data_IF_348176907479
#
_entry.id   IF_348176907479
#
_cell.length_a   1.000
_cell.length_b   1.000
_cell.length_c   1.000
_cell.angle_alpha   90.00
_cell.angle_beta   90.00
_cell.angle_gamma   90.00
#
_symmetry.space_group_name_H-M   'P 1'
#
loop_
_entity.id
_entity.type
_entity.pdbx_description
1 polymer ?
#
# COMPACT_ATOMS: atom_id res chain seq x y z
N UNK A 1 2.24 0.87 -6.29
CA UNK A 1 3.04 -0.57 -5.79
C UNK A 1 4.02 0.07 -4.34
N UNK A 2 3.53 -0.64 -3.77
CA UNK A 2 4.75 -0.55 -2.67
C UNK A 2 6.18 -1.12 -2.61
N UNK A 3 7.22 -0.51 -2.55
CA UNK A 3 8.84 -1.67 -2.17
C UNK A 3 8.94 -1.28 -0.87
N UNK A 4 10.07 -2.12 -1.02
CA UNK A 4 10.84 -2.38 0.88
C UNK A 4 11.93 -1.05 0.65
N UNK A 5 12.05 -0.81 1.90
CA UNK A 5 13.11 0.41 2.32
C UNK A 5 14.84 -0.20 1.36
N UNK A 6 15.26 -0.81 1.37
CA UNK A 6 16.35 -1.73 0.65
C UNK A 6 16.27 -1.35 -0.95
N UNK A 7 15.22 -1.24 -1.49
CA UNK A 7 15.03 -0.72 -2.37
C UNK A 7 14.26 0.58 -3.02
N UNK A 8 13.78 1.25 -2.15
CA UNK A 8 13.43 2.66 -2.37
C UNK A 8 14.89 2.98 -2.09
N UNK A 9 15.77 2.83 -0.97
CA UNK A 9 17.09 3.30 -1.00
C UNK A 9 18.42 3.57 -2.12
N UNK A 10 17.69 2.22 -2.78
CA UNK A 10 18.60 1.75 -3.87
C UNK A 10 18.01 2.71 -5.38
N UNK A 11 16.75 3.28 -5.21
CA UNK A 11 16.48 4.51 -6.38
C UNK A 11 16.87 5.37 -5.94
N UNK A 12 16.32 5.65 -4.58
CA UNK A 12 17.11 7.66 -4.27
C UNK A 12 18.52 7.28 -4.23
N UNK A 13 19.10 6.54 -4.12
CA UNK A 13 20.87 6.71 -4.57
C UNK A 13 21.02 6.77 -5.94
N UNK A 14 20.53 5.94 -6.58
CA UNK A 14 20.35 6.23 -8.10
C UNK A 14 20.19 8.25 -8.66
N UNK A 15 19.36 8.66 -7.50
CA UNK A 15 19.08 10.15 -8.38
C UNK A 15 20.03 10.88 -7.29
N UNK A 16 21.32 10.32 -6.71
CA UNK A 16 21.87 11.54 -5.91
C UNK A 16 21.69 11.48 -4.90
N UNK A 17 20.67 11.35 -4.18
CA UNK A 17 20.13 11.12 -2.64
C UNK A 17 20.77 10.27 -1.94
N UNK A 18 21.28 11.09 -0.33
CA UNK A 18 22.29 10.67 0.43
C UNK A 18 21.42 9.52 0.96
N UNK A 19 22.26 8.35 1.28
CA UNK A 19 21.17 7.40 1.91
C UNK A 19 22.92 6.45 2.39
N UNK A 20 22.24 6.21 3.91
CA UNK A 20 23.57 5.13 4.51
C UNK A 20 23.85 3.98 3.57
N UNK A 21 25.52 3.58 4.01
CA UNK A 21 26.04 2.19 3.09
C UNK A 21 24.89 1.08 3.92
N UNK A 22 24.60 0.44 3.48
CA UNK A 22 23.99 -0.93 3.71
C UNK A 22 23.70 -2.06 2.21
N UNK A 23 23.37 -3.39 2.92
CA UNK A 23 23.32 -4.41 2.11
C UNK A 23 22.31 -5.24 2.48
N UNK A 24 21.50 -5.88 1.49
CA UNK A 24 20.19 -6.56 2.01
C UNK A 24 20.40 -7.87 2.42
N UNK A 25 20.11 -8.94 2.92
CA UNK A 25 20.41 -10.30 3.51
C UNK A 25 19.14 -11.12 3.62
N UNK A 26 19.66 -12.41 3.50
CA UNK A 26 18.34 -12.68 3.57
C UNK A 26 18.59 -14.56 4.47
N UNK A 27 19.77 -14.53 4.53
CA UNK A 27 20.68 -15.31 5.63
C UNK A 27 21.03 -14.57 6.72
N UNK A 28 21.56 -15.61 7.50
CA UNK A 28 22.49 -15.09 8.58
C UNK A 28 23.69 -14.69 7.78
N UNK A 29 24.47 -15.20 7.56
CA UNK A 29 26.12 -15.66 6.69
C UNK A 29 25.82 -14.55 6.00
N UNK A 30 25.10 -14.03 4.80
CA UNK A 30 25.15 -12.79 4.33
C UNK A 30 24.77 -11.38 5.52
N UNK A 31 24.11 -11.43 5.98
CA UNK A 31 23.84 -10.56 7.42
C UNK A 31 25.57 -10.26 8.12
N UNK A 32 26.20 -11.10 8.35
CA UNK A 32 27.49 -11.45 8.64
C UNK A 32 27.73 -10.42 7.84
N UNK A 33 28.60 -11.25 6.93
CA UNK A 33 29.43 -10.63 5.48
C UNK A 33 29.35 -9.03 5.50
N UNK A 34 28.00 -8.86 5.48
CA UNK A 34 27.77 -7.12 4.86
C UNK A 34 27.66 -6.35 6.69
N UNK A 35 27.60 -7.06 7.71
CA UNK A 35 28.50 -6.32 8.89
C UNK A 35 30.02 -6.22 9.25
N UNK A 36 30.38 -7.48 8.31
CA UNK A 36 32.39 -7.23 8.73
C UNK A 36 32.50 -6.22 7.55
N UNK A 37 31.75 -5.98 6.55
CA UNK A 37 32.13 -5.28 5.28
C UNK A 37 32.05 -3.98 5.80
N UNK A 38 31.14 -3.40 6.35
CA UNK A 38 30.62 -2.29 7.00
C UNK A 38 31.24 -1.88 8.14
N UNK A 39 31.57 -2.60 9.29
CA UNK A 39 32.54 -2.53 10.28
C UNK A 39 33.72 -2.07 9.62
N UNK A 40 34.66 -2.73 9.06
CA UNK A 40 35.64 -3.50 8.05
C UNK A 40 36.06 -1.70 7.59
N UNK A 41 34.73 -0.84 7.26
CA UNK A 41 35.03 0.44 6.42
C UNK A 41 35.33 1.64 7.56
N UNK A 42 34.91 0.91 8.68
CA UNK A 42 35.19 2.26 9.68
C UNK A 42 34.04 3.11 10.57
N UNK A 43 32.75 2.05 10.30
CA UNK A 43 31.42 2.11 10.73
C UNK A 43 31.82 1.50 12.17
N UNK A 44 30.79 2.57 13.31
CA UNK A 44 31.28 2.65 14.96
C UNK A 44 29.75 1.28 14.99
N UNK A 45 29.19 0.69 14.11
CA UNK A 45 28.23 0.21 14.57
C UNK A 45 27.53 -0.29 13.14
N UNK A 46 26.32 -1.53 13.51
CA UNK A 46 25.48 -1.42 12.35
C UNK A 46 24.06 -1.92 12.77
N UNK A 47 23.33 -1.46 12.00
CA UNK A 47 21.68 -1.50 12.02
C UNK A 47 21.06 -2.47 11.01
N UNK A 48 20.61 -3.54 12.28
CA UNK A 48 19.72 -4.55 11.68
C UNK A 48 18.39 -4.23 11.68
N UNK A 49 17.49 -3.99 10.18
CA UNK A 49 16.50 -3.79 9.83
C UNK A 49 16.01 -4.93 9.52
N UNK A 50 14.87 -5.14 10.11
CA UNK A 50 13.61 -6.36 9.25
C UNK A 50 12.89 -5.40 8.12
N UNK A 51 12.66 -6.15 6.31
CA UNK A 51 12.50 -5.81 5.88
C UNK A 51 10.77 -6.39 5.30
N UNK A 52 9.47 -5.31 5.85
CA UNK A 52 8.24 -5.67 5.63
C UNK A 52 7.75 -4.17 5.38
N UNK A 53 6.57 -4.63 4.26
CA UNK A 53 5.93 -3.23 3.89
C UNK A 53 4.85 -2.82 5.17
N UNK A 54 5.48 -2.35 6.20
CA UNK A 54 4.96 -1.45 7.19
C UNK A 54 5.84 -0.62 8.03
N UNK A 55 5.43 -0.43 8.46
CA UNK A 55 5.67 1.34 9.98
C UNK A 55 6.20 0.91 10.48
N UNK A 56 6.33 1.10 11.65
CA UNK A 56 6.45 1.41 13.49
C UNK A 56 7.50 -0.33 13.28
N UNK A 57 8.12 -0.72 12.71
CA UNK A 57 9.21 -1.73 12.77
C UNK A 57 9.71 -1.51 14.01
N UNK A 58 10.83 -0.63 14.58
CA UNK A 58 11.24 -0.37 15.63
C UNK A 58 10.46 -0.48 16.79
N UNK A 59 9.59 0.34 17.21
CA UNK A 59 8.77 -0.55 18.10
C UNK A 59 8.07 -1.76 18.82
N UNK A 60 8.10 -3.04 17.27
CA UNK A 60 7.86 -4.27 17.12
C UNK A 60 9.36 -5.09 17.42
N UNK A 61 10.23 -4.24 17.77
CA UNK A 61 11.44 -4.89 17.70
C UNK A 61 11.85 -5.15 16.56
N UNK A 62 11.42 -4.75 15.20
CA UNK A 62 12.30 -4.90 14.04
C UNK A 62 13.45 -4.18 13.65
N UNK A 63 14.11 -3.38 14.63
CA UNK A 63 15.58 -2.66 13.65
C UNK A 63 15.87 -2.66 15.63
N UNK A 64 17.05 -3.17 15.40
CA UNK A 64 18.70 -3.30 16.35
C UNK A 64 20.06 -3.28 16.23
N UNK A 65 20.49 -2.58 16.73
CA UNK A 65 21.96 -1.80 16.41
C UNK A 65 22.61 -3.24 17.32
N UNK A 66 23.53 -3.65 16.53
CA UNK A 66 24.98 -4.27 16.83
C UNK A 66 26.33 -3.33 16.49
N UNK A 67 27.30 -3.88 17.36
CA UNK A 67 28.46 -3.76 17.72
C UNK A 67 29.48 -3.91 17.33
N UNK A 68 29.01 -5.63 16.79
CA UNK A 68 30.01 -6.37 16.85
C UNK A 68 29.28 -7.65 15.15
N UNK A 69 30.56 -7.87 14.15
CA UNK A 69 29.98 -8.74 13.67
C UNK A 69 29.08 -9.76 13.98
N UNK A 70 29.37 -10.70 15.23
CA UNK A 70 28.60 -11.56 15.93
C UNK A 70 27.92 -11.16 16.24
N UNK A 71 27.42 -10.12 16.86
CA UNK A 71 25.77 -9.80 17.60
C UNK A 71 24.94 -9.69 16.64
N UNK A 72 25.62 -8.75 15.05
CA UNK A 72 24.64 -8.38 13.84
C UNK A 72 24.37 -10.01 13.69
N UNK A 73 25.31 -10.86 13.27
CA UNK A 73 24.52 -12.52 12.96
C UNK A 73 23.73 -12.59 13.68
N UNK A 74 23.65 -12.67 15.20
CA UNK A 74 22.96 -13.48 16.23
C UNK A 74 21.65 -12.65 15.93
N UNK A 75 21.80 -10.98 16.15
CA UNK A 75 20.40 -10.68 15.95
C UNK A 75 19.80 -11.34 14.38
N UNK A 76 20.40 -11.03 13.59
CA UNK A 76 19.95 -11.73 12.32
C UNK A 76 19.25 -13.02 12.26
N UNK A 77 20.05 -13.98 12.90
CA UNK A 77 19.14 -15.32 12.57
C UNK A 77 17.79 -15.07 13.63
N UNK A 78 17.82 -14.48 14.92
CA UNK A 78 16.64 -14.32 15.41
C UNK A 78 15.60 -13.63 15.00
N UNK A 79 15.92 -12.53 14.06
CA UNK A 79 14.46 -11.39 13.14
C UNK A 79 14.43 -12.26 12.11
N UNK A 80 15.23 -13.08 11.13
CA UNK A 80 14.94 -14.05 10.01
C UNK A 80 13.72 -15.04 9.98
N UNK A 81 12.64 -14.52 10.06
CA UNK A 81 11.14 -15.59 10.13
C UNK A 81 10.61 -15.39 11.12
N UNK A 82 11.20 -14.55 11.70
CA UNK A 82 10.13 -13.84 13.12
C UNK A 82 8.33 -13.26 12.29
N UNK A 83 7.66 -13.71 13.17
CA UNK A 83 6.68 -12.65 13.01
C UNK A 83 6.73 -11.22 13.63
N UNK A 84 6.54 -10.58 12.76
CA UNK A 84 6.64 -8.98 13.03
C UNK A 84 5.31 -8.37 13.02
N UNK A 85 4.99 -8.18 14.21
CA UNK A 85 3.75 -7.31 14.72
C UNK A 85 4.16 -6.10 14.98
N UNK A 86 3.60 -4.90 14.32
CA UNK A 86 3.10 -3.45 14.12
C UNK A 86 1.79 -2.84 14.26
N UNK A 87 2.00 -1.81 14.44
CA UNK A 87 0.53 -1.24 14.27
C UNK A 87 0.02 -0.79 12.63
N UNK A 88 0.56 -1.26 11.80
CA UNK A 88 0.27 -1.42 10.62
C UNK A 88 -0.05 -2.89 10.30
N UNK A 89 0.58 -3.77 10.24
CA UNK A 89 0.46 -5.06 10.48
C UNK A 89 -0.94 -5.59 10.93
N UNK A 90 -0.99 -4.77 11.85
CA UNK A 90 -2.30 -5.51 12.83
C UNK A 90 -1.69 -6.97 13.78
N UNK A 91 -2.54 -7.44 14.17
CA UNK A 91 -2.76 -8.76 15.10
C UNK A 91 -1.78 -10.30 14.90
N UNK A 92 -2.10 -10.25 13.11
CA UNK A 92 -1.81 -10.89 11.97
C UNK A 92 0.12 -11.17 11.96
N UNK A 93 0.50 -9.73 11.84
CA UNK A 93 1.90 -9.44 11.78
C UNK A 93 2.38 -9.57 10.52
N UNK A 94 3.61 -9.88 9.91
CA UNK A 94 3.96 -10.09 8.52
C UNK A 94 5.53 -10.99 9.06
N UNK A 95 5.77 -12.37 8.71
CA UNK A 95 6.93 -12.89 8.37
C UNK A 95 8.53 -12.06 7.85
N UNK A 96 9.49 -12.08 8.67
CA UNK A 96 10.71 -11.51 8.29
C UNK A 96 11.58 -12.24 7.28
N UNK A 97 11.54 -12.04 5.79
CA UNK A 97 11.72 -12.70 5.23
C UNK A 97 13.44 -12.33 4.24
N UNK A 98 13.39 -10.90 5.07
CA UNK A 98 14.90 -10.03 4.14
C UNK A 98 15.36 -8.96 5.84
N UNK A 99 16.53 -8.94 5.71
CA UNK A 99 17.37 -8.18 6.41
C UNK A 99 17.77 -6.64 5.87
N UNK A 100 17.75 -5.75 5.81
CA UNK A 100 18.66 -4.75 5.62
C UNK A 100 19.72 -4.20 6.49
N UNK A 101 21.15 -4.60 6.42
CA UNK A 101 22.30 -4.48 7.33
C UNK A 101 22.71 -2.82 7.16
N UNK A 102 22.82 -1.70 7.66
CA UNK A 102 23.55 -0.66 7.91
C UNK A 102 24.07 0.19 8.37
N UNK A 103 25.03 0.96 8.07
CA UNK A 103 26.00 1.13 8.93
C UNK A 103 24.84 2.45 10.12
N UNK A 104 25.62 2.59 11.56
CA UNK A 104 25.28 3.67 12.36
C UNK A 104 25.61 5.39 11.82
N UNK A 105 24.89 6.46 11.80
CA UNK A 105 25.44 7.21 11.47
C UNK A 105 25.06 8.07 12.94
N UNK A 106 26.13 9.12 13.23
CA UNK A 106 25.63 10.20 14.47
C UNK A 106 25.12 11.63 14.23
N UNK A 107 23.95 10.48 14.55
CA UNK A 107 22.38 11.59 14.32
C UNK A 107 22.70 13.06 15.39
N UNK A 108 22.28 13.99 14.77
CA UNK A 108 22.10 15.24 15.91
C UNK A 108 20.57 15.71 15.63
N UNK A 109 19.59 15.42 14.64
CA UNK A 109 18.34 15.57 14.29
C UNK A 109 17.91 14.62 13.66
N UNK A 110 16.52 14.07 13.91
CA UNK A 110 15.47 13.48 13.39
C UNK A 110 14.31 14.55 13.28
N UNK A 111 14.53 14.33 11.53
CA UNK A 111 13.24 15.28 10.93
C UNK A 111 12.56 14.37 9.75
N UNK A 112 11.19 15.45 9.28
CA UNK A 112 10.15 14.07 8.63
C UNK A 112 10.74 14.76 6.82
N UNK A 113 10.58 14.41 6.07
CA UNK A 113 10.31 15.05 4.99
C UNK A 113 9.09 13.93 4.09
N UNK A 114 7.88 14.41 3.23
CA UNK A 114 7.20 14.03 2.68
C UNK A 114 6.85 14.69 0.92
N UNK A 115 6.99 13.87 -0.24
CA UNK A 115 6.58 14.34 -1.30
C UNK A 115 5.00 13.47 -1.23
N UNK A 116 4.06 14.02 -2.00
CA UNK A 116 3.12 13.40 -2.64
C UNK A 116 2.04 14.25 -3.41
N UNK A 117 1.03 13.78 -4.24
CA UNK A 117 0.21 14.42 -4.68
C UNK A 117 -0.65 14.93 -4.14
N UNK A 118 -0.80 16.31 -3.88
CA UNK A 118 -2.02 16.84 -3.03
C UNK A 118 -3.26 16.92 -4.19
N UNK A 119 -4.30 16.06 -3.70
CA UNK A 119 -5.52 15.91 -4.58
C UNK A 119 -6.70 17.57 -4.57
N UNK A 120 -6.46 17.67 -3.73
CA UNK A 120 -7.60 19.01 -3.69
C UNK A 120 -6.51 20.55 -4.41
N UNK A 121 -5.55 20.38 -4.37
CA UNK A 121 -4.55 21.14 -5.16
C UNK A 121 -4.14 20.97 -6.59
N UNK A 122 -4.42 19.54 -6.47
CA UNK A 122 -4.05 18.90 -8.19
C UNK A 122 -2.19 19.07 -8.31
N UNK A 123 -1.64 18.96 -7.27
CA UNK A 123 -0.19 19.68 -7.50
C UNK A 123 0.68 18.56 -6.29
N UNK A 124 2.35 18.46 -7.18
CA UNK A 124 3.19 17.94 -6.15
C UNK A 124 3.14 18.57 -5.12
N UNK A 125 3.26 18.04 -3.48
CA UNK A 125 3.48 18.73 -2.07
C UNK A 125 4.64 18.36 -1.32
N UNK A 126 5.77 19.26 -1.13
CA UNK A 126 6.91 18.73 -0.30
C UNK A 126 6.02 18.75 1.29
N UNK A 127 5.94 17.71 2.14
CA UNK A 127 5.50 17.94 3.27
C UNK A 127 6.91 17.78 4.78
N UNK A 128 6.81 19.00 5.36
CA UNK A 128 8.19 18.91 6.18
C UNK A 128 7.79 19.35 7.49
N UNK A 129 8.94 18.73 8.42
CA UNK A 129 8.94 18.91 9.83
C UNK A 129 9.47 18.19 10.29
N UNK A 130 10.36 19.61 11.86
CA UNK A 130 11.51 19.38 12.72
C UNK A 130 11.24 18.20 13.16
N UNK A 131 9.58 17.38 13.67
CA UNK A 131 9.52 16.15 14.38
C UNK A 131 9.45 15.24 13.50
N UNK A 132 10.72 14.72 13.35
CA UNK A 132 10.84 13.08 12.49
C UNK A 132 11.35 12.24 13.39
N UNK A 133 10.97 11.04 13.27
CA UNK A 133 11.56 9.55 13.83
C UNK A 133 9.87 9.21 14.45
N UNK A 134 8.73 10.09 14.00
CA UNK A 134 7.42 9.34 14.77
C UNK A 134 6.71 9.59 13.84
N UNK A 135 5.28 9.05 14.13
CA UNK A 135 4.06 9.17 13.41
C UNK A 135 3.60 10.78 13.10
N UNK A 136 3.68 11.00 11.57
CA UNK A 136 3.48 12.30 10.97
C UNK A 136 1.84 12.62 10.83
N UNK A 137 1.15 11.34 10.92
CA UNK A 137 -0.09 11.71 11.03
C UNK A 137 -0.74 12.10 12.85
N UNK A 138 -0.15 11.50 13.42
CA UNK A 138 -0.18 12.22 14.81
C UNK A 138 0.00 13.39 15.21
N UNK A 139 1.55 13.81 13.91
CA UNK A 139 1.34 15.24 14.63
C UNK A 139 1.18 16.22 13.26
N UNK A 140 -0.19 15.40 12.62
CA UNK A 140 -0.38 16.59 11.83
C UNK A 140 -2.37 16.49 12.55
N UNK A 141 -2.78 15.85 12.93
CA UNK A 141 -3.75 15.85 14.06
C UNK A 141 -3.61 16.89 15.47
N UNK A 142 -2.37 16.91 15.79
CA UNK A 142 -1.97 17.44 17.23
C UNK A 142 -1.82 18.74 16.83
N UNK A 143 -0.91 18.78 15.74
CA UNK A 143 0.11 19.90 15.33
C UNK A 143 -0.15 20.35 13.89
N UNK A 144 -0.77 20.95 13.76
CA UNK A 144 -0.82 20.99 11.95
C UNK A 144 0.31 22.00 11.42
N UNK A 145 0.34 22.97 12.04
CA UNK A 145 0.86 24.11 12.04
C UNK A 145 2.70 23.81 12.05
N UNK A 146 3.07 22.39 12.77
CA UNK A 146 4.08 22.24 12.91
C UNK A 146 4.73 21.05 10.97
N UNK A 147 4.01 21.31 10.42
CA UNK A 147 4.24 20.64 9.26
C UNK A 147 4.07 21.87 8.40
N UNK A 148 5.09 22.35 7.18
CA UNK A 148 5.08 23.07 6.41
C UNK A 148 4.79 22.29 5.22
N UNK A 149 3.77 22.59 4.25
CA UNK A 149 3.43 22.61 2.86
C UNK A 149 3.98 23.40 2.21
N UNK A 150 5.05 22.63 1.33
CA UNK A 150 5.61 23.39 0.03
C UNK A 150 5.15 23.22 -1.14
N UNK A 151 3.66 23.51 -2.16
CA UNK A 151 3.13 23.21 -3.22
C UNK A 151 4.63 23.08 -4.56
N UNK A 152 4.36 22.75 -5.18
CA UNK A 152 5.20 22.75 -6.52
C UNK A 152 4.86 23.00 -7.61
N UNK A 153 4.49 23.80 -8.66
CA UNK A 153 4.12 24.01 -10.11
C UNK A 153 4.84 22.85 -11.21
N UNK A 154 4.00 21.99 -11.62
CA UNK A 154 4.99 21.30 -11.96
C UNK A 154 5.36 21.65 -13.58
N UNK A 155 4.76 22.67 -13.93
CA UNK A 155 5.22 23.15 -15.09
C UNK A 155 6.85 23.65 -14.59
N UNK A 156 7.09 23.96 -13.71
CA UNK A 156 8.34 24.77 -13.39
C UNK A 156 9.10 23.97 -12.62
N UNK A 157 9.08 22.89 -11.66
CA UNK A 157 9.79 22.12 -10.84
C UNK A 157 9.76 22.59 -9.13
N UNK A 158 10.25 22.30 -8.85
CA UNK A 158 11.07 22.37 -7.42
C UNK A 158 12.06 23.85 -7.93
N UNK A 159 12.03 25.05 -7.66
CA UNK A 159 12.97 25.85 -7.57
C UNK A 159 13.98 25.97 -6.28
N UNK A 160 15.45 26.60 -6.74
CA UNK A 160 16.00 26.43 -5.38
C UNK A 160 15.13 27.53 -4.26
N UNK A 161 15.17 28.23 -4.31
CA UNK A 161 14.24 29.20 -3.25
C UNK A 161 13.57 28.28 -2.21
N UNK A 162 12.93 27.62 -2.87
CA UNK A 162 11.57 26.38 -2.10
C UNK A 162 12.54 25.39 -1.17
N UNK A 163 13.24 24.89 -2.30
CA UNK A 163 13.77 23.67 -1.72
C UNK A 163 14.87 24.64 0.06
N UNK A 164 15.50 25.92 -0.42
CA UNK A 164 15.88 26.89 1.12
C UNK A 164 14.87 27.02 1.69
N UNK A 165 13.57 27.64 1.67
CA UNK A 165 12.09 27.55 2.45
C UNK A 165 12.03 26.62 3.19
N UNK A 166 12.05 25.20 2.88
CA UNK A 166 11.90 24.00 2.81
C UNK A 166 13.07 23.46 4.97
N UNK A 167 14.29 24.09 3.88
CA UNK A 167 15.76 23.62 4.37
C UNK A 167 15.98 24.61 6.18
N UNK A 168 15.33 25.93 6.09
CA UNK A 168 15.11 26.88 7.00
C UNK A 168 14.17 26.60 7.84
N UNK A 169 13.01 26.01 7.55
CA UNK A 169 11.71 25.59 7.94
C UNK A 169 12.48 24.05 9.04
N UNK A 170 12.87 23.17 8.53
CA UNK A 170 13.66 22.41 9.49
C UNK A 170 14.66 22.53 10.15
N UNK A 171 15.18 23.88 10.33
CA UNK A 171 15.77 24.43 11.60
C UNK A 171 17.03 23.82 11.28
N UNK A 172 17.72 23.56 9.76
CA UNK A 172 18.64 22.87 9.03
C UNK A 172 20.08 24.18 9.15
N UNK A 173 21.39 24.02 9.81
CA UNK A 173 22.37 25.12 9.78
C UNK A 173 22.71 25.78 8.75
N UNK A 174 23.22 26.89 8.16
CA UNK A 174 23.30 27.65 7.72
C UNK A 174 24.79 26.61 5.87
N UNK A 175 25.60 26.08 7.02
CA UNK A 175 26.85 25.47 6.14
C UNK A 175 25.80 24.29 5.45
N UNK A 176 24.68 23.77 6.01
CA UNK A 176 23.99 22.62 5.43
C UNK A 176 23.11 22.75 4.08
N UNK A 177 22.63 24.36 4.16
CA UNK A 177 21.90 24.65 3.26
C UNK A 177 21.62 24.35 1.52
N UNK A 178 23.01 24.04 1.40
CA UNK A 178 23.40 23.90 0.06
C UNK A 178 23.15 22.28 0.12
N UNK A 179 23.77 21.90 0.57
CA UNK A 179 23.54 20.08 0.46
C UNK A 179 21.95 19.67 0.58
N UNK A 180 21.25 20.69 1.95
CA UNK A 180 19.66 20.35 1.25
C UNK A 180 19.09 20.85 0.07
N UNK A 181 19.75 22.08 -0.23
CA UNK A 181 18.76 22.29 -1.70
C UNK A 181 19.04 21.25 -2.89
N UNK A 182 20.38 20.42 -2.68
CA UNK A 182 20.91 19.05 -3.80
C UNK A 182 20.05 17.97 -3.14
N UNK A 183 19.63 17.60 -2.21
CA UNK A 183 19.02 16.53 -1.56
C UNK A 183 17.67 16.26 -2.04
N UNK A 184 17.09 17.72 -1.78
CA UNK A 184 15.30 18.21 -1.82
C UNK A 184 15.70 18.20 -3.45
N UNK A 185 16.32 18.82 -4.26
CA UNK A 185 16.13 18.67 -6.04
C UNK A 185 16.13 17.11 -6.24
N UNK A 186 17.29 16.33 -5.79
CA UNK A 186 17.52 14.62 -6.05
C UNK A 186 16.21 14.30 -5.74
N UNK A 187 15.54 14.39 -4.22
CA UNK A 187 14.50 13.87 -3.96
C UNK A 187 12.94 14.27 -4.79
N UNK A 188 13.03 14.98 -5.22
CA UNK A 188 11.93 15.54 -6.27
C UNK A 188 12.02 14.84 -7.68
N UNK A 189 13.39 15.06 -8.07
CA UNK A 189 13.40 13.73 -9.29
C UNK A 189 13.18 12.54 -9.23
N UNK A 190 13.68 11.90 -8.62
CA UNK A 190 13.20 10.62 -7.96
C UNK A 190 12.16 10.37 -8.00
N UNK A 191 11.14 11.26 -6.98
CA UNK A 191 9.27 11.70 -6.81
C UNK A 191 8.98 11.73 -8.70
N UNK A 192 8.96 11.92 -9.01
CA UNK A 192 9.09 12.67 -10.49
C UNK A 192 9.41 11.74 -11.34
N UNK A 193 10.23 11.06 -12.08
CA UNK A 193 11.22 10.21 -13.06
C UNK A 193 10.44 8.75 -12.57
N UNK A 194 10.32 8.75 -11.42
CA UNK A 194 9.33 6.95 -11.26
C UNK A 194 8.19 6.93 -11.19
N UNK A 195 7.40 7.98 -11.59
CA UNK A 195 6.07 8.16 -11.31
C UNK A 195 5.42 7.49 -9.53
N UNK A 196 6.39 8.14 -8.79
CA UNK A 196 5.99 7.77 -7.41
C UNK A 196 4.77 8.69 -7.29
N UNK A 197 3.71 7.57 -6.37
CA UNK A 197 2.67 8.58 -5.92
C UNK A 197 3.08 9.07 -3.92
N UNK A 198 4.05 8.52 -3.61
CA UNK A 198 4.58 8.69 -2.41
C UNK A 198 5.60 8.55 -2.25
N UNK A 199 6.75 9.56 -1.71
CA UNK A 199 7.84 9.42 -1.10
C UNK A 199 7.77 10.14 0.33
N UNK A 200 8.10 9.11 1.14
CA UNK A 200 8.44 9.47 2.99
C UNK A 200 10.00 9.52 3.19
N UNK A 201 10.35 10.24 3.86
CA UNK A 201 11.57 10.10 4.69
C UNK A 201 11.41 10.18 5.86
N UNK A 202 11.60 9.13 6.46
CA UNK A 202 11.23 9.62 8.38
C UNK A 202 11.72 8.31 9.13
N UNK A 203 13.06 8.96 9.64
CA UNK A 203 13.75 10.12 9.43
C UNK A 203 14.24 10.69 8.72
N UNK A 204 14.65 11.66 7.84
CA UNK A 204 15.46 12.55 7.30
C UNK A 204 16.53 12.87 8.10
N UNK A 205 17.81 12.31 8.73
CA UNK A 205 18.88 13.25 9.28
C UNK A 205 19.56 14.25 8.98
N UNK A 206 19.62 14.95 10.11
CA UNK A 206 21.42 15.71 10.44
C UNK A 206 22.07 15.12 11.25
N UNK A 207 23.88 15.25 10.92
CA UNK A 207 24.64 14.47 11.35
C UNK A 207 25.47 15.36 11.99
N UNK A 208 25.82 15.45 13.07
CA UNK A 208 26.52 15.90 14.09
C UNK A 208 28.01 16.48 13.43
N UNK A 209 28.26 16.13 11.97
CA UNK A 209 29.43 16.23 11.33
C UNK A 209 29.21 17.08 10.04
N UNK A 210 27.58 17.46 10.08
CA UNK A 210 26.91 17.91 9.42
C UNK A 210 26.30 17.55 7.96
N UNK A 211 26.22 15.94 7.70
CA UNK A 211 26.10 15.52 6.67
C UNK A 211 24.52 15.18 6.82
N UNK A 212 23.62 15.01 5.20
CA UNK A 212 22.00 14.51 5.75
C UNK A 212 22.15 13.56 5.26
N UNK A 213 21.12 12.99 5.48
CA UNK A 213 20.67 11.34 4.71
C UNK A 213 19.34 10.89 5.14
N UNK A 214 18.46 9.93 4.51
CA UNK A 214 17.00 9.47 4.41
C UNK A 214 17.75 8.07 4.65
N UNK A 215 17.64 8.68 6.23
CA UNK A 215 18.05 7.19 7.08
C UNK A 215 16.54 6.21 7.03
N UNK A 216 15.46 6.70 6.78
CA UNK A 216 14.32 5.92 6.59
C UNK A 216 13.46 5.90 5.31
N UNK A 217 13.23 4.78 4.08
CA UNK A 217 12.24 5.81 3.07
C UNK A 217 11.78 4.57 2.67
N UNK A 218 10.45 5.32 2.34
CA UNK A 218 9.32 4.36 1.59
C UNK A 218 8.82 5.14 0.51
N UNK A 219 8.37 4.23 -0.42
CA UNK A 219 8.38 4.56 -1.90
C UNK A 219 6.98 3.51 -2.36
N UNK A 220 6.04 4.75 -2.61
CA UNK A 220 5.11 4.04 -3.25
C UNK A 220 4.88 4.47 -4.69
N UNK A 221 4.60 3.71 -5.29
CA UNK A 221 4.58 3.99 -7.33
C UNK A 221 3.30 3.67 -7.47
N UNK A 222 2.76 4.63 -8.84
CA UNK A 222 1.33 4.90 -9.14
C UNK A 222 1.20 3.65 -10.20
N UNK A 223 0.45 2.78 -10.07
CA UNK A 223 0.07 1.39 -10.29
C UNK A 223 -0.26 1.56 -11.90
N UNK A 224 -0.87 2.48 -12.31
CA UNK A 224 -0.77 3.06 -13.66
C UNK A 224 0.21 3.52 -14.96
N UNK A 225 1.30 3.64 -14.01
CA UNK A 225 2.44 4.06 -14.74
C UNK A 225 3.38 3.02 -14.86
N UNK A 226 3.20 1.96 -14.23
CA UNK A 226 3.91 0.47 -14.20
C UNK A 226 3.96 0.11 -15.48
N UNK A 227 3.84 0.51 -16.17
CA UNK A 227 4.04 0.04 -17.58
C UNK A 227 5.05 0.61 -18.47
N UNK A 228 5.59 1.68 -18.06
CA UNK A 228 6.34 2.46 -18.63
C UNK A 228 8.16 2.45 -17.99
N UNK A 229 7.63 1.29 -16.43
CA UNK A 229 8.41 1.14 -16.02
C UNK A 229 9.12 -0.44 -15.46
N UNK A 230 9.17 -0.61 -16.65
CA UNK A 230 9.50 -2.07 -16.28
C UNK A 230 10.90 -2.79 -15.18
N UNK A 231 11.47 -1.85 -15.04
CA UNK A 231 12.11 -2.03 -13.88
C UNK A 231 12.10 -1.96 -12.29
N UNK A 232 10.87 -0.91 -12.94
CA UNK A 232 10.35 -0.83 -10.89
C UNK A 232 9.53 -2.11 -10.75
N UNK A 233 8.60 -2.38 -11.87
CA UNK A 233 7.90 -3.32 -11.65
C UNK A 233 7.92 -4.48 -11.17
N UNK A 234 9.61 -5.06 -11.55
CA UNK A 234 10.48 -6.51 -10.87
C UNK A 234 10.58 -5.77 -9.28
N UNK A 235 10.33 -5.22 -9.15
CA UNK A 235 10.07 -4.98 -7.44
C UNK A 235 9.12 -5.20 -6.66
N UNK A 236 8.38 -5.46 -7.08
CA UNK A 236 6.81 -6.27 -6.79
C UNK A 236 7.53 -7.41 -5.38
N UNK A 237 6.96 -7.63 -4.43
CA UNK A 237 7.07 -8.52 -3.51
C UNK A 237 5.30 -8.52 -3.20
N UNK A 238 4.93 -10.22 -4.05
CA UNK A 238 3.92 -10.47 -3.63
C UNK A 238 3.57 -11.17 -2.68
N UNK A 239 4.75 -11.30 -1.50
CA UNK A 239 4.83 -12.04 -0.30
C UNK A 239 4.15 -10.83 0.80
N UNK A 240 4.54 -10.05 0.38
CA UNK A 240 4.10 -8.89 1.27
C UNK A 240 2.33 -8.03 0.72
N UNK A 241 1.70 -8.54 -0.01
CA UNK A 241 0.41 -8.62 -0.54
C UNK A 241 -0.41 -9.59 -0.39
N UNK A 242 -1.89 -8.71 -0.18
CA UNK A 242 -3.44 -9.62 0.28
C UNK A 242 -3.03 -11.26 -1.10
N UNK A 243 -3.20 -12.12 -0.29
CA UNK A 243 -3.47 -13.15 -1.39
C UNK A 243 -4.60 -12.99 -2.46
N UNK A 244 -5.51 -12.47 -1.88
CA UNK A 244 -7.14 -12.09 -3.04
C UNK A 244 -6.56 -11.16 -3.82
N UNK A 245 -5.89 -10.17 -3.40
CA UNK A 245 -5.77 -9.39 -3.98
C UNK A 245 -4.57 -9.34 -4.86
N UNK A 246 -3.57 -10.49 -5.07
CA UNK A 246 -2.32 -11.11 -5.75
C UNK A 246 -3.76 -11.88 -6.93
N UNK A 247 -4.82 -12.46 -6.66
CA UNK A 247 -5.19 -13.32 -7.55
C UNK A 247 -5.86 -12.40 -8.09
N UNK A 248 -7.02 -11.84 -7.93
CA UNK A 248 -7.54 -10.76 -8.62
C UNK A 248 -6.68 -10.45 -9.73
N UNK A 249 -5.31 -9.23 -9.37
CA UNK A 249 -4.51 -9.27 -10.40
C UNK A 249 -4.33 -9.85 -11.69
N UNK A 250 -4.37 -11.09 -11.62
CA UNK A 250 -4.36 -12.35 -12.85
C UNK A 250 -4.93 -12.33 -13.79
N UNK A 251 -5.97 -11.69 -13.01
CA UNK A 251 -7.64 -11.29 -14.23
C UNK A 251 -7.86 -10.13 -14.46
N UNK A 252 -7.04 -9.04 -14.43
CA UNK A 252 -7.17 -7.59 -14.17
C UNK A 252 -8.79 -7.36 -13.30
N UNK A 253 -8.92 -7.72 -12.25
CA UNK A 253 -9.99 -7.15 -11.49
C UNK A 253 -9.65 -6.31 -10.63
N UNK A 254 -10.03 -5.32 -10.48
CA UNK A 254 -9.24 -4.17 -9.32
C UNK A 254 -10.04 -4.91 -7.77
N UNK A 255 -9.70 -5.46 -6.81
CA UNK A 255 -10.09 -5.73 -5.65
C UNK A 255 -9.07 -5.38 -4.55
N UNK A 256 -10.03 -5.13 -3.73
CA UNK A 256 -9.64 -4.49 -1.81
C UNK A 256 -9.82 -5.01 -1.11
N UNK A 257 -9.16 -5.98 -0.15
CA UNK A 257 -9.94 -6.65 1.07
C UNK A 257 -10.30 -5.31 2.44
N UNK A 258 -11.40 -5.50 2.75
CA UNK A 258 -11.55 -4.61 3.71
C UNK A 258 -12.28 -5.54 4.92
N UNK A 259 -12.44 -5.09 6.38
CA UNK A 259 -12.57 -5.91 7.52
C UNK A 259 -14.51 -6.59 7.53
N UNK A 260 -15.22 -6.14 6.49
CA UNK A 260 -16.37 -6.91 6.53
C UNK A 260 -16.69 -8.30 6.72
N UNK A 261 -18.21 -8.21 6.50
CA UNK A 261 -18.86 -9.73 6.11
C UNK A 261 -19.56 -9.53 4.77
N UNK A 262 -19.86 -8.50 4.25
CA UNK A 262 -20.54 -8.72 2.97
C UNK A 262 -19.77 -8.60 1.95
N UNK A 263 -19.67 -9.67 0.97
CA UNK A 263 -18.95 -9.51 -0.35
C UNK A 263 -19.32 -8.43 -1.48
N UNK A 264 -19.15 -7.92 -2.13
CA UNK A 264 -19.51 -6.80 -2.79
C UNK A 264 -19.07 -7.01 -4.32
N UNK A 265 -19.59 -7.67 -5.61
CA UNK A 265 -18.96 -7.43 -6.51
C UNK A 265 -19.99 -6.61 -7.55
N UNK A 266 -18.91 -5.87 -8.31
CA UNK A 266 -19.82 -4.14 -9.29
C UNK A 266 -18.96 -4.33 -10.52
N UNK A 267 -19.50 -3.78 -10.93
CA UNK A 267 -18.96 -3.31 -12.65
C UNK A 267 -19.11 -1.35 -11.97
N UNK A 268 -17.60 -0.85 -12.28
CA UNK A 268 -17.39 0.43 -12.29
C UNK A 268 -17.06 1.18 -10.56
N UNK A 269 -15.88 1.79 -10.56
CA UNK A 269 -15.67 1.85 -9.58
C UNK A 269 -16.84 2.97 -8.25
N UNK A 270 -17.49 3.80 -9.29
CA UNK A 270 -18.33 4.78 -8.84
C UNK A 270 -19.40 3.72 -8.11
N UNK A 271 -19.71 3.02 -8.84
CA UNK A 271 -21.16 2.47 -8.16
C UNK A 271 -20.79 1.16 -6.84
N UNK A 272 -19.31 0.95 -6.99
CA UNK A 272 -18.77 0.19 -5.93
C UNK A 272 -18.67 1.09 -4.62
N UNK A 273 -17.84 2.05 -4.61
CA UNK A 273 -17.98 3.38 -3.50
C UNK A 273 -19.50 3.24 -3.19
N UNK A 274 -20.44 3.85 -3.98
CA UNK A 274 -21.69 3.50 -3.51
C UNK A 274 -22.92 2.36 -3.01
N UNK A 275 -22.22 1.60 -3.35
CA UNK A 275 -22.91 -0.12 -3.07
C UNK A 275 -22.37 -0.30 -1.53
N UNK A 276 -20.80 -0.05 -0.75
CA UNK A 276 -20.30 0.01 0.02
C UNK A 276 -21.26 1.00 1.02
N UNK A 277 -21.03 2.23 0.40
CA UNK A 277 -21.79 2.92 1.06
C UNK A 277 -23.05 2.98 1.85
N UNK A 278 -24.14 2.09 1.12
CA UNK A 278 -25.49 1.89 1.06
C UNK A 278 -25.49 0.65 2.29
N UNK A 279 -24.68 -0.52 2.14
CA UNK A 279 -24.65 -1.29 2.80
C UNK A 279 -24.20 -0.75 4.33
N UNK A 280 -23.18 -0.04 4.42
CA UNK A 280 -23.04 0.55 5.99
C UNK A 280 -24.09 1.38 6.91
N UNK A 281 -24.56 1.84 5.67
CA UNK A 281 -25.99 2.80 5.78
C UNK A 281 -26.84 1.70 6.14
N UNK A 282 -27.35 0.39 5.52
CA UNK A 282 -28.24 -0.79 6.46
C UNK A 282 -27.36 -1.16 7.55
N UNK A 283 -26.66 -0.38 7.90
CA UNK A 283 -26.11 -1.26 9.04
C UNK A 283 -24.80 -2.37 8.94
N UNK A 284 -24.75 -2.86 7.88
CA UNK A 284 -23.95 -3.90 7.39
C UNK A 284 -22.07 -3.55 7.02
N UNK A 285 -21.56 -4.29 7.15
CA UNK A 285 -19.73 -3.75 6.64
C UNK A 285 -19.49 -4.86 5.66
N UNK A 286 -19.03 -3.53 4.25
CA UNK A 286 -18.53 -4.63 3.19
C UNK A 286 -16.80 -5.33 3.49
N UNK A 287 -17.56 -6.22 2.95
CA UNK A 287 -15.11 -7.17 2.94
C UNK A 287 -14.81 -6.55 2.27
N UNK A 288 -15.12 -6.40 0.85
CA UNK A 288 -14.25 -5.69 0.06
C UNK A 288 -14.73 -4.62 -1.06
N UNK A 289 -13.61 -3.86 -1.89
CA UNK A 289 -14.29 -3.19 -2.89
C UNK A 289 -13.73 -4.37 -4.02
N UNK A 290 -14.64 -4.36 -5.25
CA UNK A 290 -14.67 -5.45 -6.13
C UNK A 290 -15.19 -5.08 -7.33
N UNK A 291 -14.14 -3.91 -8.22
CA UNK A 291 -14.75 -3.40 -9.88
C UNK A 291 -14.76 -4.57 -10.72
N UNK A 292 -15.17 -5.11 -11.75
CA UNK A 292 -15.24 -6.56 -12.59
C UNK A 292 -14.72 -5.51 -13.91
N UNK A 293 -15.11 -4.00 -13.71
CA UNK A 293 -15.63 -3.33 -15.11
C UNK A 293 -16.12 -3.08 -15.96
N UNK A 294 -16.37 -2.60 -16.80
CA UNK A 294 -17.30 -2.48 -18.00
C UNK A 294 -17.26 -3.15 -19.12
N UNK A 295 -16.51 -3.83 -19.53
CA UNK A 295 -15.73 -5.00 -20.39
C UNK A 295 -15.80 -6.12 -19.64
N UNK A 296 -16.00 -6.71 -18.71
CA UNK A 296 -15.74 -8.02 -18.10
C UNK A 296 -16.11 -8.76 -19.33
N UNK A 297 -15.82 -10.10 -19.38
CA UNK A 297 -16.16 -11.50 -19.73
C UNK A 297 -16.61 -12.28 -19.00
N UNK A 298 -17.30 -13.51 -19.06
CA UNK A 298 -18.01 -14.52 -18.40
C UNK A 298 -16.76 -15.02 -17.41
N UNK A 299 -15.72 -15.13 -17.84
CA UNK A 299 -14.58 -15.76 -17.04
C UNK A 299 -14.25 -15.06 -16.33
N UNK A 300 -13.85 -13.33 -16.68
CA UNK A 300 -13.58 -12.35 -15.09
C UNK A 300 -14.57 -12.45 -14.44
N UNK A 301 -15.91 -12.41 -14.78
CA UNK A 301 -17.21 -12.45 -13.67
C UNK A 301 -16.76 -13.82 -13.19
N UNK A 302 -16.82 -15.30 -13.04
CA UNK A 302 -16.51 -16.03 -12.45
C UNK A 302 -15.31 -16.50 -11.61
N UNK A 303 -13.92 -15.60 -11.68
CA UNK A 303 -13.03 -15.78 -10.85
C UNK A 303 -13.51 -14.80 -10.13
N UNK A 304 -13.71 -13.55 -10.67
CA UNK A 304 -14.53 -12.36 -9.59
C UNK A 304 -14.99 -13.25 -8.57
N UNK A 305 -16.10 -14.05 -8.68
CA UNK A 305 -16.86 -14.54 -7.77
C UNK A 305 -16.45 -15.34 -6.72
N UNK A 306 -15.35 -16.38 -7.21
CA UNK A 306 -14.33 -17.00 -6.89
C UNK A 306 -13.80 -16.81 -5.72
N UNK A 307 -13.42 -15.65 -6.02
CA UNK A 307 -12.20 -15.01 -4.99
C UNK A 307 -13.20 -14.18 -3.79
N UNK A 308 -14.52 -13.57 -3.79
CA UNK A 308 -15.38 -13.47 -3.01
C UNK A 308 -15.29 -14.72 -2.20
N UNK A 309 -16.04 -16.03 -2.90
CA UNK A 309 -16.27 -16.82 -1.52
C UNK A 309 -15.08 -17.63 -1.16
N UNK A 310 -14.15 -17.00 -1.87
CA UNK A 310 -12.87 -18.15 -1.36
C UNK A 310 -12.52 -16.46 0.14
N UNK A 311 -12.79 -15.89 0.54
CA UNK A 311 -12.88 -15.00 1.38
C UNK A 311 -13.57 -15.05 2.52
N UNK A 312 -12.87 -15.97 4.10
CA UNK A 312 -13.68 -16.45 5.24
C UNK A 312 -14.27 -15.35 5.94
N UNK A 313 -14.21 -14.95 5.94
CA UNK A 313 -15.03 -13.42 6.18
C UNK A 313 -16.58 -13.07 5.51
N UNK A 314 -16.78 -13.44 4.43
CA UNK A 314 -17.89 -13.20 3.74
C UNK A 314 -18.75 -13.85 4.34
N UNK A 315 -20.17 -13.59 4.87
CA UNK A 315 -21.35 -14.32 4.67
C UNK A 315 -22.49 -13.97 3.75
N UNK A 316 -22.40 -12.67 3.14
CA UNK A 316 -23.26 -13.02 2.09
C UNK A 316 -22.57 -12.48 1.24
N UNK A 317 -23.32 -12.19 0.25
CA UNK A 317 -22.32 -11.54 -1.27
C UNK A 317 -23.88 -10.50 -2.09
N UNK A 318 -23.33 -9.69 -2.24
CA UNK A 318 -24.42 -8.08 -3.41
C UNK A 318 -23.08 -8.46 -4.47
N UNK A 319 -24.18 -8.87 -5.73
CA UNK A 319 -24.14 -8.34 -7.05
C UNK A 319 -24.46 -7.45 -7.30
N UNK A 320 -23.90 -6.28 -7.40
CA UNK A 320 -24.51 -4.97 -7.53
C UNK A 320 -24.36 -4.57 -9.26
N UNK A 321 -25.15 -4.24 -10.36
CA UNK A 321 -24.32 -4.35 -11.58
C UNK A 321 -25.39 -3.31 -12.60
N UNK A 322 -24.77 -2.35 -12.91
CA UNK A 322 -25.42 -1.46 -14.15
C UNK A 322 -24.91 -1.51 -15.30
N UNK A 323 -25.65 -1.99 -16.13
CA UNK A 323 -25.08 -3.05 -17.55
C UNK A 323 -25.22 -1.65 -18.61
N UNK A 324 -24.58 -1.20 -19.16
CA UNK A 324 -24.32 -0.19 -19.86
C UNK A 324 -23.65 -1.32 -21.09
N UNK A 325 -22.12 -1.58 -20.70
CA UNK A 325 -21.16 -2.29 -22.10
C UNK A 325 -21.45 -3.31 -21.74
N UNK A 326 -21.62 -4.01 -19.93
CA UNK A 326 -21.35 -5.32 -19.64
C UNK A 326 -22.73 -5.24 -19.75
N UNK A 327 -22.80 -6.79 -20.58
CA UNK A 327 -24.53 -7.49 -20.73
C UNK A 327 -24.50 -8.40 -19.03
N UNK A 328 -25.83 -7.93 -18.96
CA UNK A 328 -26.20 -8.71 -17.52
C UNK A 328 -27.02 -10.51 -18.05
N UNK A 329 -26.91 -10.47 -19.35
CA UNK A 329 -27.09 -12.36 -19.19
C UNK A 329 -25.86 -12.94 -19.56
N UNK A 330 -24.22 -12.64 -19.82
CA UNK A 330 -22.75 -12.85 -19.94
C UNK A 330 -22.33 -12.72 -18.50
N UNK A 331 -23.02 -11.59 -17.64
CA UNK A 331 -23.05 -11.72 -16.29
C UNK A 331 -23.79 -12.74 -15.43
N UNK A 332 -24.58 -13.31 -15.86
CA UNK A 332 -25.44 -14.25 -15.20
C UNK A 332 -24.90 -15.46 -15.57
N UNK A 333 -24.67 -15.63 -16.71
CA UNK A 333 -24.10 -16.65 -16.78
C UNK A 333 -22.52 -17.07 -16.46
N UNK A 334 -21.82 -15.97 -16.11
CA UNK A 334 -20.29 -16.50 -14.96
C UNK A 334 -20.55 -16.60 -13.68
N UNK A 335 -21.74 -15.64 -13.49
CA UNK A 335 -22.14 -16.26 -11.78
C UNK A 335 -22.93 -17.34 -11.55
N UNK A 336 -23.56 -18.16 -12.49
CA UNK A 336 -23.98 -19.06 -12.29
C UNK A 336 -23.40 -20.55 -12.32
N UNK A 337 -21.84 -20.57 -13.48
CA UNK A 337 -21.05 -21.19 -13.26
C UNK A 337 -20.01 -21.40 -12.18
N UNK A 338 -19.68 -20.18 -11.83
CA UNK A 338 -18.81 -20.01 -10.81
C UNK A 338 -19.81 -20.74 -9.33
N UNK A 339 -20.97 -20.01 -9.12
CA UNK A 339 -21.99 -20.47 -8.16
C UNK A 339 -21.93 -22.08 -7.99
N UNK A 340 -21.90 -22.85 -9.63
CA UNK A 340 -22.09 -24.19 -9.42
C UNK A 340 -21.05 -24.96 -9.46
N UNK A 341 -19.83 -24.57 -9.79
CA UNK A 341 -18.10 -25.38 -9.56
C UNK A 341 -18.00 -24.94 -8.09
N UNK A 342 -18.19 -24.46 -7.39
CA UNK A 342 -17.85 -23.82 -5.93
C UNK A 342 -18.99 -24.45 -4.97
N UNK A 343 -20.25 -24.96 -5.31
CA UNK A 343 -21.29 -25.58 -4.63
C UNK A 343 -21.88 -24.33 -3.31
N UNK A 344 -21.82 -23.27 -4.08
CA UNK A 344 -22.09 -22.12 -2.92
C UNK A 344 -22.99 -22.27 -2.07
N UNK A 345 -22.72 -22.21 -0.35
CA UNK A 345 -23.79 -22.40 0.35
C UNK A 345 -24.37 -20.90 1.21
N UNK A 346 -23.20 -19.48 0.80
CA UNK A 346 -23.81 -18.32 0.89
C UNK A 346 -24.63 -17.84 0.25
N UNK A 347 -25.36 -16.93 1.06
CA UNK A 347 -27.08 -16.50 0.56
C UNK A 347 -26.05 -15.12 -0.68
N UNK A 348 -26.94 -15.03 -1.36
CA UNK A 348 -26.48 -13.84 -2.57
C UNK A 348 -27.40 -13.13 -3.13
N UNK A 349 -27.39 -11.93 -3.09
CA UNK A 349 -28.10 -10.94 -3.20
C UNK A 349 -27.54 -10.56 -4.88
N UNK A 350 -28.86 -10.17 -5.57
CA UNK A 350 -28.68 -9.34 -6.89
C UNK A 350 -29.15 -8.39 -7.02
N UNK A 351 -28.95 -7.34 -7.42
CA UNK A 351 -29.47 -6.12 -8.35
C UNK A 351 -28.78 -5.75 -10.02
N UNK A 352 -29.98 -5.73 -10.85
CA UNK A 352 -29.41 -6.08 -12.08
C UNK A 352 -30.10 -5.10 -12.87
N UNK A 353 -29.37 -3.94 -13.62
CA UNK A 353 -30.35 -2.89 -14.55
C UNK A 353 -29.19 -2.68 -15.52
N UNK A 354 -29.76 -2.57 -16.52
CA UNK A 354 -29.62 -2.20 -18.06
C UNK A 354 -29.47 -3.07 -19.26
N UNK A 355 -28.50 -3.43 -20.19
CA UNK A 355 -29.06 -4.26 -20.94
C UNK A 355 -28.68 -5.53 -21.14
N UNK A 356 -29.80 -6.58 -21.38
CA UNK A 356 -29.84 -7.73 -21.66
C UNK A 356 -30.54 -8.18 -20.04
N UNK A 357 -31.13 -7.17 -19.19
CA UNK A 357 -31.47 -7.26 -17.91
C UNK A 357 -32.64 -8.81 -17.68
N UNK A 358 -33.75 -8.87 -18.52
CA UNK A 358 -34.84 -9.73 -18.03
C UNK A 358 -34.23 -11.61 -18.96
N UNK A 359 -33.39 -10.97 -19.71
CA UNK A 359 -32.68 -12.68 -20.08
C UNK A 359 -31.85 -13.11 -19.01
N UNK A 360 -31.27 -11.78 -18.29
CA UNK A 360 -30.01 -12.62 -17.29
C UNK A 360 -30.70 -12.46 -15.96
N UNK A 361 -31.74 -12.57 -15.95
CA UNK A 361 -32.58 -12.87 -14.52
C UNK A 361 -33.28 -14.02 -14.79
N UNK A 362 -34.00 -14.31 -16.00
CA UNK A 362 -33.96 -15.46 -16.78
C UNK A 362 -33.36 -16.99 -15.93
N UNK A 363 -31.54 -16.36 -16.94
CA UNK A 363 -31.13 -17.21 -16.28
C UNK A 363 -30.41 -17.52 -15.24
N UNK A 364 -30.84 -16.63 -13.98
CA UNK A 364 -30.51 -16.85 -12.90
C UNK A 364 -31.83 -17.70 -12.22
N UNK A 365 -32.43 -17.52 -12.39
CA UNK A 365 -33.88 -18.01 -11.72
C UNK A 365 -34.40 -19.74 -12.55
N UNK A 366 -33.75 -19.86 -13.76
CA UNK A 366 -33.60 -20.92 -14.32
C UNK A 366 -32.45 -22.40 -13.51
N UNK A 367 -31.41 -21.61 -13.19
CA UNK A 367 -30.21 -22.44 -12.61
C UNK A 367 -30.19 -23.35 -11.44
N UNK A 368 -31.63 -23.19 -10.86
CA UNK A 368 -32.25 -23.73 -9.88
C UNK A 368 -31.58 -23.56 -8.64
N UNK A 369 -30.39 -22.46 -7.87
CA UNK A 369 -29.68 -22.04 -7.25
C UNK A 369 -30.24 -20.38 -6.09
N UNK A 370 -29.98 -20.43 -4.91
CA UNK A 370 -31.09 -19.60 -4.02
C UNK A 370 -30.40 -18.24 -3.95
N UNK A 371 -30.85 -18.00 -5.53
CA UNK A 371 -30.75 -16.48 -5.74
C UNK A 371 -31.28 -15.27 -5.28
N UNK A 372 -31.48 -14.37 -4.79
CA UNK A 372 -32.52 -13.39 -4.32
C UNK A 372 -32.53 -12.22 -4.89
N UNK A 373 -33.15 -12.06 -6.09
CA UNK A 373 -33.09 -10.74 -6.73
C UNK A 373 -33.72 -9.26 -6.11
N UNK A 374 -32.88 -7.97 -5.91
CA UNK A 374 -33.40 -6.94 -5.19
C UNK A 374 -33.72 -6.00 -6.53
N UNK A 375 -34.89 -5.04 -6.47
CA UNK A 375 -35.10 -3.98 -7.41
C UNK A 375 -34.62 -2.65 -7.36
N UNK A 376 -34.44 -2.39 -6.33
CA UNK A 376 -33.10 -0.96 -5.66
C UNK A 376 -32.00 -1.21 -4.71
N UNK A 377 -31.28 -0.08 -4.95
CA UNK A 377 -29.88 -0.14 -3.90
C UNK A 377 -30.41 -0.73 -2.90
N UNK A 378 -31.15 0.39 -2.51
CA UNK A 378 -31.68 0.18 -0.80
C UNK A 378 -32.33 -1.27 -0.57
N UNK A 379 -33.44 -1.76 -1.22
CA UNK A 379 -33.63 -3.45 -1.33
C UNK A 379 -32.24 -4.28 -1.15
N UNK A 380 -31.85 -4.18 -1.84
CA UNK A 380 -30.26 -4.88 -2.42
C UNK A 380 -29.47 -4.63 -0.72
N UNK A 381 -29.24 -3.45 -0.49
CA UNK A 381 -29.06 -3.70 0.78
C UNK A 381 -29.40 -4.15 2.26
N UNK A 382 -30.52 -4.10 2.30
CA UNK A 382 -31.50 -4.38 3.25
C UNK A 382 -31.37 -5.82 3.46
N UNK A 383 -31.34 -6.30 2.13
CA UNK A 383 -31.62 -7.69 1.79
C UNK A 383 -30.28 -8.35 1.99
N UNK A 384 -29.24 -8.07 1.87
CA UNK A 384 -28.12 -8.69 2.09
C UNK A 384 -28.21 -8.97 2.94
N UNK A 385 -27.79 -7.68 4.27
CA UNK A 385 -27.03 -7.20 5.35
C UNK A 385 -28.44 -8.06 6.41
N UNK A 386 -29.16 -8.13 6.13
CA UNK A 386 -30.08 -9.24 6.86
C UNK A 386 -29.48 -10.89 6.37
N UNK A 387 -29.28 -11.23 5.30
CA UNK A 387 -28.54 -12.57 4.88
C UNK A 387 -27.50 -12.68 5.76
N UNK A 388 -26.49 -11.73 6.09
CA UNK A 388 -25.39 -11.90 6.60
C UNK A 388 -25.60 -11.79 8.29
N UNK A 389 -26.59 -11.45 8.86
CA UNK A 389 -26.91 -11.25 10.14
C UNK A 389 -27.20 -12.92 10.46
N UNK A 390 -28.18 -13.63 9.65
CA UNK A 390 -28.58 -14.92 9.66
C UNK A 390 -27.25 -15.58 9.60
N UNK A 391 -26.60 -15.41 8.53
CA UNK A 391 -25.31 -16.23 8.21
C UNK A 391 -24.32 -16.60 9.74
N UNK A 392 -24.77 -15.63 10.56
CA UNK A 392 -23.87 -15.47 11.56
C UNK A 392 -24.08 -16.00 12.83
#
# INVERSE_FOLDING_TARGET
MKIHEYQAKGILKKYGVAVPRGTMATTREEAEAAAKDILGSGATGVVVKAQIHAGGRGKGGGVKIAKSVEEAAEIAGKMLGMKLVTHQTGPEGRIVHRLLIEETLPIEKELYLGILVDRGEGKPVFMASAAGGMDIEQVAAERPEAILKQYIDPGMGLEPFQARKIAFALGLKASQINAAVQFLTSLYRAFLESDASLVEINPFISCTDGRLFALDAKLTFDDNALFRHADLRELRDISEEDPLEVEASKYNLNYIKLDGSVGCMVNGAGLAMATMDIIKYAGGMPANFLDVGGSANAEQVAHAFEILLSDKSVRAVLINIFGGILRVDMLATGVVEAARKTNIQLPVVLRLEGTNVEEGKKILLESGLNFTVAETMKDAADKVVAAARSAA
#
